data_IF_704052471406
#
_entry.id   IF_704052471406
#
_cell.length_a   1.000
_cell.length_b   1.000
_cell.length_c   1.000
_cell.angle_alpha   90.00
_cell.angle_beta   90.00
_cell.angle_gamma   90.00
#
_symmetry.space_group_name_H-M   'P 1'
#
loop_
_entity.id
_entity.type
_entity.pdbx_description
1 polymer ?
#
# COMPACT_ATOMS: atom_id res chain seq x y z
N UNK A 1 -17.35 44.61 24.74
CA UNK A 1 -18.28 45.33 23.49
C UNK A 1 -17.39 46.35 23.67
N UNK A 2 -15.95 46.89 23.02
CA UNK A 2 -15.04 48.05 22.77
C UNK A 2 -14.88 48.13 21.24
N UNK A 3 -15.33 49.03 21.07
CA UNK A 3 -15.07 49.95 20.05
C UNK A 3 -13.46 50.03 19.43
N UNK A 4 -12.67 49.98 18.44
CA UNK A 4 -11.97 50.39 17.37
C UNK A 4 -12.16 51.41 16.70
N UNK A 5 -11.43 52.54 16.00
CA UNK A 5 -11.50 53.61 15.71
C UNK A 5 -11.21 53.51 14.30
N UNK A 6 -11.45 54.36 13.39
CA UNK A 6 -11.74 54.20 12.02
C UNK A 6 -9.96 54.99 11.68
N UNK A 7 -8.89 54.53 10.89
CA UNK A 7 -8.11 55.29 10.14
C UNK A 7 -8.21 55.85 9.04
N UNK A 8 -7.39 56.86 8.42
CA UNK A 8 -7.68 57.61 7.13
C UNK A 8 -6.65 57.02 6.03
N UNK A 9 -7.80 57.41 4.95
CA UNK A 9 -7.51 57.32 3.26
C UNK A 9 -6.28 57.69 2.90
N UNK A 10 -5.15 57.32 2.66
CA UNK A 10 -3.76 58.15 2.06
C UNK A 10 -3.54 57.19 0.81
N UNK A 11 -3.69 58.03 -0.75
CA UNK A 11 -3.08 57.35 -1.91
C UNK A 11 -2.10 58.28 -1.90
N UNK A 12 -1.30 57.32 -2.63
CA UNK A 12 -0.18 58.11 -3.34
C UNK A 12 -0.29 57.25 -4.78
N UNK A 13 0.42 58.84 -5.62
CA UNK A 13 0.63 59.23 -6.88
C UNK A 13 1.30 58.03 -7.77
N UNK A 14 0.76 57.77 -8.69
CA UNK A 14 1.45 56.52 -9.63
C UNK A 14 3.07 56.55 -10.41
N UNK A 15 3.66 56.58 -10.30
CA UNK A 15 4.72 57.36 -11.40
C UNK A 15 5.27 55.96 -12.65
N UNK A 16 4.84 55.94 -13.23
CA UNK A 16 5.28 55.20 -14.25
C UNK A 16 6.39 55.28 -15.13
N UNK A 17 7.55 54.24 -14.63
CA UNK A 17 8.60 54.07 -15.43
C UNK A 17 8.29 53.11 -16.51
N UNK A 18 8.27 53.27 -17.78
CA UNK A 18 8.19 52.21 -18.78
C UNK A 18 9.81 52.01 -19.27
N UNK A 19 9.93 51.03 -18.36
CA UNK A 19 11.16 49.99 -18.58
C UNK A 19 10.91 49.34 -19.46
N UNK A 20 11.41 49.02 -21.31
CA UNK A 20 11.34 48.12 -21.85
C UNK A 20 12.62 47.10 -21.69
N UNK A 21 11.78 46.24 -21.13
CA UNK A 21 12.42 44.85 -20.72
C UNK A 21 11.97 43.89 -21.68
N UNK A 22 12.69 43.46 -22.74
CA UNK A 22 12.56 42.50 -23.81
C UNK A 22 12.16 40.86 -22.70
N UNK A 23 11.08 40.91 -23.06
CA UNK A 23 10.84 39.34 -22.89
C UNK A 23 11.54 38.11 -22.67
N UNK A 24 12.27 38.18 -22.20
CA UNK A 24 13.47 36.70 -22.16
C UNK A 24 11.66 35.67 -21.98
N UNK A 25 12.20 35.07 -22.93
CA UNK A 25 10.95 34.06 -23.11
C UNK A 25 11.31 32.63 -22.12
N UNK A 26 10.56 32.57 -21.40
CA UNK A 26 10.86 31.34 -20.52
C UNK A 26 9.39 30.47 -21.21
N UNK A 27 10.81 29.61 -21.87
CA UNK A 27 10.09 28.14 -21.92
C UNK A 27 9.46 27.51 -21.07
N UNK A 28 8.29 27.22 -20.81
CA UNK A 28 8.09 26.70 -19.88
C UNK A 28 8.84 24.71 -20.02
N UNK A 29 9.39 25.13 -19.17
CA UNK A 29 10.04 23.43 -18.46
C UNK A 29 8.61 22.16 -19.05
N UNK A 30 8.78 21.84 -19.85
CA UNK A 30 7.92 20.56 -20.35
C UNK A 30 7.71 19.83 -19.23
N UNK A 31 6.70 19.90 -18.85
CA UNK A 31 6.18 18.44 -17.45
C UNK A 31 6.58 17.33 -17.67
N UNK A 32 7.51 16.50 -17.60
CA UNK A 32 7.40 15.14 -17.83
C UNK A 32 6.35 14.86 -17.91
N UNK A 33 5.97 13.42 -18.80
CA UNK A 33 4.80 13.02 -18.43
C UNK A 33 5.11 12.06 -17.75
N UNK A 34 4.82 11.63 -16.32
CA UNK A 34 4.79 10.79 -15.16
C UNK A 34 4.35 9.31 -15.48
N UNK A 35 3.73 9.36 -16.59
CA UNK A 35 2.53 7.50 -16.87
C UNK A 35 4.02 7.36 -18.32
N UNK A 36 4.12 8.10 -19.00
CA UNK A 36 5.56 7.07 -20.09
C UNK A 36 6.64 6.97 -19.10
N UNK A 37 7.21 7.88 -18.01
CA UNK A 37 8.13 7.47 -17.08
C UNK A 37 7.93 6.79 -15.99
N UNK A 38 6.53 6.30 -15.61
CA UNK A 38 6.41 5.44 -14.71
C UNK A 38 6.64 4.26 -15.80
N UNK A 39 5.63 3.91 -16.81
CA UNK A 39 5.48 2.71 -17.97
C UNK A 39 7.18 2.04 -17.71
N UNK A 40 7.94 3.04 -18.21
CA UNK A 40 9.88 2.19 -18.27
C UNK A 40 10.31 1.93 -17.20
N UNK A 41 9.93 2.40 -16.22
CA UNK A 41 10.15 1.51 -14.75
C UNK A 41 9.43 0.10 -14.67
N UNK A 42 8.17 0.00 -15.13
CA UNK A 42 7.33 -0.96 -14.56
C UNK A 42 7.74 -2.36 -15.61
N UNK A 43 8.35 -1.91 -16.81
CA UNK A 43 9.22 -2.57 -17.57
C UNK A 43 10.39 -2.95 -17.80
N UNK A 44 11.13 -2.04 -17.18
CA UNK A 44 12.14 -2.48 -16.51
C UNK A 44 12.79 -3.93 -15.80
N UNK A 45 13.55 -4.59 -16.94
CA UNK A 45 13.99 -5.82 -16.50
C UNK A 45 14.84 -6.01 -14.78
N UNK A 46 15.38 -4.91 -14.89
CA UNK A 46 16.08 -4.78 -13.60
C UNK A 46 14.74 -4.81 -12.42
N UNK A 47 14.03 -3.84 -12.26
CA UNK A 47 13.27 -3.43 -11.44
C UNK A 47 12.29 -4.61 -11.94
N UNK A 48 11.95 -5.26 -12.49
CA UNK A 48 10.87 -6.97 -12.67
C UNK A 48 11.57 -7.56 -11.74
N UNK A 49 12.73 -8.32 -12.01
CA UNK A 49 13.77 -9.02 -11.02
C UNK A 49 13.66 -8.41 -9.73
N UNK A 50 13.58 -7.20 -9.17
CA UNK A 50 13.80 -7.02 -7.79
C UNK A 50 12.26 -7.22 -7.41
N UNK A 51 11.51 -6.60 -7.93
CA UNK A 51 10.34 -7.49 -7.64
C UNK A 51 9.80 -8.83 -7.22
N UNK A 52 10.08 -9.35 -8.55
CA UNK A 52 9.95 -11.14 -8.19
C UNK A 52 11.14 -11.76 -7.17
N UNK A 53 11.98 -10.93 -6.51
CA UNK A 53 13.02 -11.32 -5.80
C UNK A 53 11.97 -10.94 -4.49
N UNK A 54 11.85 -9.80 -4.87
CA UNK A 54 10.74 -9.11 -2.92
C UNK A 54 9.90 -10.34 -3.01
N UNK A 55 9.10 -10.47 -4.17
CA UNK A 55 7.94 -11.96 -3.62
C UNK A 55 8.54 -12.67 -3.17
N UNK A 56 9.59 -13.53 -3.67
CA UNK A 56 10.09 -14.90 -3.01
C UNK A 56 10.34 -14.41 -1.43
N UNK A 57 10.88 -13.41 -1.29
CA UNK A 57 11.07 -13.89 0.43
C UNK A 57 9.73 -13.18 1.21
N UNK A 58 8.65 -13.18 0.66
CA UNK A 58 7.29 -13.39 1.55
C UNK A 58 7.44 -14.38 2.71
N UNK A 59 6.47 -14.20 3.46
CA UNK A 59 6.46 -15.34 4.60
C UNK A 59 5.72 -16.27 4.42
N UNK A 60 4.77 -16.25 3.11
CA UNK A 60 4.14 -17.28 2.75
C UNK A 60 4.76 -17.97 1.69
N UNK A 61 5.91 -17.80 1.06
CA UNK A 61 6.50 -18.31 0.29
C UNK A 61 7.50 -18.96 1.10
N UNK A 62 8.10 -17.91 1.96
CA UNK A 62 9.14 -18.67 2.89
C UNK A 62 8.86 -19.83 3.73
N UNK A 63 7.17 -19.69 4.58
CA UNK A 63 7.13 -20.81 5.46
C UNK A 63 5.69 -21.90 4.36
N UNK A 64 6.05 -22.00 3.27
CA UNK A 64 5.63 -23.13 2.64
C UNK A 64 5.89 -23.02 1.44
N UNK A 65 7.71 -23.24 0.65
CA UNK A 65 7.78 -23.15 0.13
C UNK A 65 7.75 -24.19 -1.05
N UNK A 66 8.04 -23.75 -2.56
CA UNK A 66 7.01 -24.40 -3.85
C UNK A 66 8.80 -24.23 -5.04
N UNK A 67 9.51 -25.28 -5.14
CA UNK A 67 10.69 -25.15 -6.04
C UNK A 67 10.09 -25.56 -6.82
N UNK A 68 9.12 -25.74 -7.52
CA UNK A 68 8.44 -25.95 -8.63
C UNK A 68 7.45 -24.69 -8.96
N UNK A 69 7.35 -23.45 -8.64
CA UNK A 69 7.10 -22.20 -8.15
C UNK A 69 7.45 -21.76 -9.61
N UNK A 70 6.33 -21.06 -10.43
CA UNK A 70 6.49 -19.84 -11.54
C UNK A 70 6.06 -18.52 -10.99
N UNK A 71 6.92 -17.23 -11.14
CA UNK A 71 6.07 -16.32 -10.96
C UNK A 71 6.43 -15.73 -11.98
N UNK A 72 4.88 -14.85 -12.06
CA UNK A 72 4.18 -14.11 -13.03
C UNK A 72 4.07 -12.23 -12.31
N UNK A 73 4.29 -11.35 -12.84
CA UNK A 73 4.13 -10.12 -12.72
C UNK A 73 2.99 -10.30 -13.28
N UNK A 74 1.99 -9.52 -12.41
CA UNK A 74 0.63 -9.27 -13.04
C UNK A 74 0.19 -7.77 -12.95
N UNK A 75 -0.04 -7.51 -14.28
CA UNK A 75 0.01 -6.33 -14.75
C UNK A 75 -1.12 -4.69 -13.38
N UNK A 76 -1.18 -5.20 -12.34
CA UNK A 76 -2.26 -4.66 -11.33
C UNK A 76 -1.17 -3.68 -11.14
N UNK A 77 -1.39 -2.57 -10.51
CA UNK A 77 -0.28 -1.77 -10.21
C UNK A 77 -1.61 -0.90 -9.01
N UNK A 78 -0.88 -0.66 -8.15
CA UNK A 78 -1.81 0.19 -7.08
C UNK A 78 -0.86 1.62 -6.59
N UNK A 79 -0.94 2.88 -6.97
CA UNK A 79 -0.21 3.61 -6.46
C UNK A 79 -0.60 4.23 -4.90
N UNK A 80 0.10 4.12 -4.04
CA UNK A 80 0.22 5.08 -2.71
C UNK A 80 0.52 5.83 -2.39
N UNK A 81 1.71 6.17 -2.85
CA UNK A 81 2.46 7.72 -3.45
C UNK A 81 2.77 7.99 -4.86
N UNK A 82 1.93 8.79 -4.95
CA UNK A 82 2.57 9.32 -6.64
C UNK A 82 3.64 9.43 -6.42
N UNK A 83 4.61 8.89 -7.76
CA UNK A 83 5.63 8.64 -8.72
C UNK A 83 6.00 10.37 -9.05
N UNK A 84 7.06 10.72 -8.63
CA UNK A 84 7.49 12.14 -8.72
C UNK A 84 9.08 12.01 -9.58
N UNK A 85 9.57 13.07 -11.04
CA UNK A 85 10.55 12.39 -11.23
C UNK A 85 11.18 13.97 -11.41
N UNK A 86 12.68 14.00 -11.40
CA UNK A 86 13.08 15.31 -11.71
C UNK A 86 13.71 15.40 -13.00
N UNK A 87 14.60 16.62 -12.83
CA UNK A 87 14.68 17.51 -14.06
C UNK A 87 15.83 16.29 -15.40
N UNK A 88 16.10 15.29 -14.46
CA UNK A 88 16.88 14.24 -15.35
C UNK A 88 15.93 12.92 -15.84
N UNK A 89 15.15 13.23 -15.24
CA UNK A 89 13.89 11.84 -15.32
C UNK A 89 14.25 11.39 -14.76
N UNK A 90 14.90 11.11 -13.73
CA UNK A 90 15.29 10.35 -12.39
C UNK A 90 13.82 10.20 -11.54
N UNK A 91 13.69 9.22 -10.98
CA UNK A 91 12.44 8.88 -9.88
C UNK A 91 13.13 9.72 -8.68
N UNK A 92 12.32 10.37 -8.01
CA UNK A 92 12.63 11.48 -6.71
C UNK A 92 12.07 11.25 -5.74
N UNK A 93 10.60 10.84 -6.25
CA UNK A 93 9.70 9.69 -4.97
C UNK A 93 8.78 9.53 -5.38
N UNK A 94 7.90 8.38 -4.68
CA UNK A 94 6.83 7.27 -5.19
C UNK A 94 6.99 5.95 -4.12
N UNK A 95 5.63 5.06 -4.45
CA UNK A 95 5.18 4.08 -3.80
C UNK A 95 4.15 3.20 -4.35
N UNK A 96 4.26 2.02 -4.81
CA UNK A 96 3.38 1.56 -5.48
C UNK A 96 3.88 0.19 -4.72
N UNK A 97 2.25 -0.39 -5.31
CA UNK A 97 1.87 -2.07 -5.24
C UNK A 97 2.36 -2.57 -6.60
N UNK A 98 2.84 -4.00 -6.37
CA UNK A 98 2.88 -4.40 -7.54
C UNK A 98 1.89 -6.09 -7.62
N UNK A 99 1.65 -6.64 -8.51
CA UNK A 99 1.33 -7.94 -7.65
C UNK A 99 1.87 -9.17 -8.62
N UNK A 100 2.22 -10.00 -7.88
CA UNK A 100 2.67 -10.91 -8.56
C UNK A 100 1.92 -12.63 -8.50
N UNK A 101 2.02 -13.09 -9.08
CA UNK A 101 1.14 -14.10 -9.22
C UNK A 101 2.64 -15.26 -9.05
N UNK A 102 1.77 -16.22 -7.76
CA UNK A 102 2.96 -17.62 -7.81
C UNK A 102 1.94 -18.83 -8.44
N UNK A 103 2.29 -19.56 -8.83
CA UNK A 103 1.91 -21.08 -9.89
C UNK A 103 2.65 -21.98 -8.99
N UNK A 104 1.99 -23.03 -8.42
CA UNK A 104 2.87 -24.11 -8.31
C UNK A 104 2.45 -25.14 -7.15
N UNK A 105 3.24 -26.35 -7.46
CA UNK A 105 2.93 -27.07 -6.00
C UNK A 105 1.10 -27.62 -5.66
N UNK A 106 0.85 -26.80 -6.56
CA UNK A 106 -1.07 -27.50 -6.25
C UNK A 106 -2.01 -26.28 -6.01
N UNK A 107 -0.86 -25.50 -5.62
CA UNK A 107 -1.29 -23.68 -5.21
C UNK A 107 -1.35 -22.36 -6.19
N UNK A 108 -2.15 -21.57 -6.13
CA UNK A 108 -1.83 -20.52 -6.91
C UNK A 108 -2.16 -19.28 -5.92
N UNK A 109 -1.24 -18.29 -6.01
CA UNK A 109 -1.03 -17.20 -4.44
C UNK A 109 -1.05 -16.03 -5.35
N UNK A 110 -1.48 -15.19 -5.02
CA UNK A 110 -1.43 -13.50 -5.06
C UNK A 110 -0.43 -13.09 -4.08
N UNK A 111 0.83 -12.64 -4.83
CA UNK A 111 2.19 -11.79 -3.35
C UNK A 111 2.02 -10.31 -4.16
N UNK A 112 1.98 -9.85 -3.03
CA UNK A 112 1.61 -8.36 -3.17
C UNK A 112 3.13 -7.78 -2.69
N UNK A 113 3.90 -6.72 -3.32
CA UNK A 113 5.23 -6.29 -3.38
C UNK A 113 4.85 -4.91 -3.35
N UNK A 114 5.31 -4.19 -2.10
CA UNK A 114 5.42 -2.74 -2.19
C UNK A 114 7.11 -2.49 -2.72
N UNK A 115 6.80 -1.43 -3.77
CA UNK A 115 8.18 -0.84 -4.79
C UNK A 115 7.93 0.83 -3.93
N UNK A 116 9.01 1.41 -3.50
CA UNK A 116 9.33 2.77 -2.96
C UNK A 116 10.56 3.19 -2.95
N UNK A 117 10.14 4.34 -3.45
CA UNK A 117 11.43 5.43 -3.95
C UNK A 117 12.17 5.55 -2.37
N UNK A 118 13.49 4.76 -2.35
CA UNK A 118 14.95 4.76 -1.31
C UNK A 118 15.70 6.29 -1.52
N UNK A 119 15.87 6.58 -2.24
CA UNK A 119 16.60 7.73 -2.37
C UNK A 119 16.47 8.30 -4.14
N UNK A 120 16.94 9.17 -4.37
CA UNK A 120 16.99 9.73 -5.72
C UNK A 120 17.53 8.65 -6.92
N UNK A 121 16.93 8.60 -8.00
CA UNK A 121 16.95 7.50 -8.71
C UNK A 121 17.11 6.37 -8.10
N UNK A 122 16.81 5.48 -7.23
CA UNK A 122 17.08 4.41 -6.41
C UNK A 122 15.73 3.76 -5.89
N UNK A 123 15.12 2.78 -6.26
CA UNK A 123 13.98 2.13 -5.91
C UNK A 123 14.10 0.72 -4.85
N UNK A 124 13.35 0.59 -3.98
CA UNK A 124 13.30 -0.42 -3.08
C UNK A 124 12.10 -1.11 -3.64
N UNK A 125 12.20 -2.76 -2.81
CA UNK A 125 10.88 -3.94 -3.27
C UNK A 125 10.76 -4.11 -1.52
N UNK A 126 9.80 -4.76 -1.26
CA UNK A 126 9.29 -5.46 -0.23
C UNK A 126 8.14 -5.92 -0.02
N UNK A 127 8.15 -7.24 0.32
CA UNK A 127 6.92 -7.69 0.26
C UNK A 127 6.13 -7.66 1.49
N UNK A 128 4.27 -7.19 0.78
CA UNK A 128 3.46 -7.18 1.89
C UNK A 128 2.44 -8.07 2.14
N UNK A 129 1.43 -8.15 2.18
CA UNK A 129 0.30 -9.06 2.76
C UNK A 129 -0.16 -9.96 1.41
N UNK A 130 -0.04 -11.10 1.10
CA UNK A 130 -1.08 -11.53 0.14
C UNK A 130 -2.19 -11.55 0.11
N UNK A 131 -2.42 -11.76 -1.11
CA UNK A 131 -4.23 -11.79 -1.33
C UNK A 131 -4.36 -10.38 -2.06
N UNK A 132 -5.69 -10.08 -1.92
CA UNK A 132 -6.95 -9.06 -2.35
C UNK A 132 -7.04 -7.72 -1.48
N UNK A 133 -6.08 -8.09 -0.55
CA UNK A 133 -6.03 -6.43 0.60
C UNK A 133 -6.27 -5.44 -0.24
N UNK A 134 -7.16 -4.37 0.77
CA UNK A 134 -7.41 -3.08 0.16
C UNK A 134 -6.41 -2.31 1.29
N UNK A 135 -6.06 -2.94 2.21
CA UNK A 135 -5.26 -1.48 2.83
C UNK A 135 -3.90 -1.47 2.31
N UNK A 136 -3.80 -0.35 2.95
CA UNK A 136 -2.26 0.06 1.91
C UNK A 136 -1.30 -0.55 3.34
N UNK A 137 -0.09 -0.20 2.89
CA UNK A 137 0.91 -1.25 3.82
C UNK A 137 1.05 -0.70 5.39
N UNK A 138 0.73 0.35 5.71
CA UNK A 138 0.56 1.04 7.05
C UNK A 138 -0.78 0.09 7.94
N UNK A 139 -1.79 0.34 6.78
CA UNK A 139 -2.71 -0.22 7.54
C UNK A 139 -2.98 -1.90 7.88
N UNK A 140 -2.01 -2.69 7.05
CA UNK A 140 -1.96 -3.93 7.09
C UNK A 140 -0.70 -4.28 8.42
N UNK A 141 -0.11 -3.45 8.17
CA UNK A 141 0.86 -3.62 9.89
C UNK A 141 0.36 -3.17 10.58
N UNK A 142 -0.55 -2.36 10.56
CA UNK A 142 -1.65 -2.13 11.84
C UNK A 142 -2.37 -3.43 12.42
N UNK A 143 -3.21 -3.47 11.20
CA UNK A 143 -4.08 -5.17 11.21
C UNK A 143 -4.30 -6.04 11.63
N UNK A 144 -2.58 -6.26 11.49
CA UNK A 144 -1.73 -7.61 11.99
C UNK A 144 -1.82 -7.66 13.41
N UNK A 145 -2.06 -6.98 13.87
CA UNK A 145 -1.80 -7.24 15.40
C UNK A 145 -3.21 -7.21 15.89
N UNK A 146 -4.13 -6.37 15.51
CA UNK A 146 -5.96 -6.73 15.48
C UNK A 146 -6.21 -8.23 15.71
N UNK A 147 -5.71 -8.60 14.33
CA UNK A 147 -5.92 -9.88 13.79
C UNK A 147 -5.51 -11.03 14.76
N UNK A 148 -4.18 -11.01 15.26
CA UNK A 148 -3.82 -11.72 16.30
C UNK A 148 -4.64 -11.66 17.32
N UNK A 149 -4.64 -10.79 18.04
CA UNK A 149 -5.32 -10.60 19.16
C UNK A 149 -7.31 -10.98 19.27
N UNK A 150 -8.03 -10.91 18.22
CA UNK A 150 -8.85 -11.45 17.63
C UNK A 150 -9.08 -13.05 17.52
N UNK A 151 -8.07 -13.52 17.26
CA UNK A 151 -7.23 -15.42 16.80
C UNK A 151 -6.76 -15.77 18.04
N UNK A 152 -7.12 -14.75 19.47
CA UNK A 152 -6.82 -15.35 20.85
C UNK A 152 -4.90 -15.77 20.94
N UNK A 153 -4.55 -14.43 20.43
CA UNK A 153 -2.80 -14.34 20.54
C UNK A 153 -1.66 -15.48 19.96
N UNK A 154 -0.89 -14.76 20.26
CA UNK A 154 0.51 -16.04 19.32
C UNK A 154 0.23 -17.30 20.32
N UNK A 155 0.16 -18.19 19.48
CA UNK A 155 0.82 -19.40 20.02
C UNK A 155 1.49 -19.69 21.21
N UNK A 156 1.63 -20.13 21.89
CA UNK A 156 2.72 -20.13 22.89
C UNK A 156 3.62 -21.20 22.34
N UNK A 157 5.16 -20.82 22.47
CA UNK A 157 6.11 -22.00 21.87
C UNK A 157 5.83 -22.31 19.99
N UNK A 158 5.11 -21.40 19.64
CA UNK A 158 5.19 -21.26 17.65
C UNK A 158 5.70 -20.26 17.27
N UNK A 159 7.15 -20.85 16.77
CA UNK A 159 7.97 -19.96 16.06
C UNK A 159 7.30 -19.11 14.43
N UNK A 160 6.41 -19.97 14.17
CA UNK A 160 6.15 -19.68 12.82
C UNK A 160 4.57 -19.12 13.07
N UNK A 161 4.16 -17.80 12.33
CA UNK A 161 3.02 -16.73 12.70
C UNK A 161 3.09 -15.83 11.77
N UNK A 162 2.29 -15.99 10.62
CA UNK A 162 1.61 -15.47 9.45
C UNK A 162 0.83 -15.28 8.74
N UNK A 163 0.33 -13.80 7.89
CA UNK A 163 -0.93 -14.04 7.54
C UNK A 163 -0.45 -15.12 6.41
N UNK A 164 -1.08 -15.96 5.71
CA UNK A 164 -1.08 -16.49 4.52
C UNK A 164 -1.84 -16.00 3.56
N UNK A 165 -2.81 -15.40 3.53
CA UNK A 165 -3.71 -14.59 2.75
C UNK A 165 -4.26 -14.16 3.08
N UNK A 166 -5.06 -12.81 2.24
CA UNK A 166 -5.72 -11.82 2.52
C UNK A 166 -7.12 -11.49 1.38
N UNK A 167 -8.32 -11.43 1.70
CA UNK A 167 -9.18 -11.49 0.85
C UNK A 167 -10.19 -10.34 0.79
N UNK A 168 -10.32 -9.28 -0.07
CA UNK A 168 -11.76 -8.28 0.25
C UNK A 168 -12.03 -9.12 0.40
N UNK A 169 -13.77 -8.62 0.40
CA UNK A 169 -14.90 -9.17 0.69
C UNK A 169 -16.44 -8.39 -0.07
N UNK A 170 -16.48 -7.30 0.68
CA UNK A 170 -17.14 -5.89 0.14
C UNK A 170 -16.59 -5.07 1.10
N UNK A 171 -17.56 -3.36 0.25
CA UNK A 171 -17.50 -2.48 1.17
C UNK A 171 -18.99 -1.47 0.90
N UNK A 172 -19.00 -1.15 1.81
CA UNK A 172 -19.92 -0.20 2.10
C UNK A 172 -20.65 0.48 0.94
N UNK A 173 -21.99 0.99 1.05
CA UNK A 173 -21.99 1.92 -0.21
C UNK A 173 -21.57 3.67 0.05
N UNK A 174 -21.70 3.59 1.57
CA UNK A 174 -21.30 5.54 1.42
C UNK A 174 -20.19 5.53 2.65
N UNK A 175 -19.26 6.54 2.72
CA UNK A 175 -18.35 6.87 3.58
C UNK A 175 -19.27 7.25 5.02
N UNK A 176 -18.20 6.78 6.23
CA UNK A 176 -18.40 7.69 7.20
C UNK A 176 -18.90 9.17 7.26
N UNK A 177 -18.89 9.73 8.11
CA UNK A 177 -19.02 11.18 8.07
C UNK A 177 -17.50 11.84 8.54
N UNK A 178 -17.12 12.44 7.79
CA UNK A 178 -15.85 12.57 7.32
C UNK A 178 -14.28 11.48 6.87
N UNK A 179 -15.16 10.49 6.71
CA UNK A 179 -14.11 9.53 5.91
C UNK A 179 -14.11 9.55 4.34
N UNK A 180 -12.64 9.30 4.18
CA UNK A 180 -12.33 9.65 2.63
C UNK A 180 -12.81 8.38 1.86
N UNK A 181 -13.10 7.40 2.43
CA UNK A 181 -14.04 6.32 1.82
C UNK A 181 -14.59 5.38 2.21
N UNK A 182 -15.76 4.91 2.19
CA UNK A 182 -17.00 3.79 2.78
C UNK A 182 -15.79 2.60 3.43
N UNK A 183 -16.38 2.36 4.70
CA UNK A 183 -15.67 1.10 5.15
C UNK A 183 -15.59 -0.19 4.36
N UNK A 184 -14.78 -1.14 4.42
CA UNK A 184 -14.53 -1.88 4.25
C UNK A 184 -14.11 -3.22 4.79
N UNK A 185 -14.97 -4.48 4.74
CA UNK A 185 -14.74 -5.76 4.55
C UNK A 185 -13.57 -6.74 4.53
N UNK A 186 -12.85 -7.37 4.75
CA UNK A 186 -11.80 -8.41 4.62
C UNK A 186 -11.87 -9.73 5.20
N UNK A 187 -11.29 -10.68 5.07
CA UNK A 187 -11.13 -11.53 5.54
C UNK A 187 -9.43 -12.43 5.52
N UNK A 188 -8.74 -12.35 6.72
CA UNK A 188 -7.36 -12.62 6.79
C UNK A 188 -7.03 -14.10 7.14
N UNK A 189 -6.41 -14.89 6.36
CA UNK A 189 -5.94 -16.09 7.18
C UNK A 189 -4.64 -16.45 7.48
N UNK A 190 -4.44 -16.39 8.73
CA UNK A 190 -3.34 -16.49 9.55
C UNK A 190 -2.96 -17.98 9.61
N UNK A 191 -1.62 -18.17 9.52
CA UNK A 191 -1.32 -19.60 10.30
C UNK A 191 -0.59 -19.43 11.19
N UNK A 192 -0.76 -20.55 12.45
CA UNK A 192 0.22 -21.30 13.06
C UNK A 192 0.63 -22.69 13.04
N UNK A 193 1.47 -22.84 14.23
CA UNK A 193 2.09 -24.10 14.00
C UNK A 193 1.07 -25.29 14.19
N UNK A 194 -0.47 -25.25 14.68
CA UNK A 194 -1.22 -26.10 14.90
C UNK A 194 -2.09 -25.69 14.28
N UNK A 195 -2.58 -24.73 13.82
CA UNK A 195 -3.71 -24.21 13.29
C UNK A 195 -3.45 -23.17 11.66
N UNK A 196 -5.14 -23.03 11.90
CA UNK A 196 -5.00 -21.82 10.68
C UNK A 196 -6.29 -21.17 10.87
N UNK A 197 -6.69 -19.56 11.09
CA UNK A 197 -7.25 -19.18 11.44
C UNK A 197 -7.64 -17.81 10.22
N UNK A 198 -9.10 -18.18 9.95
CA UNK A 198 -9.68 -16.63 9.37
C UNK A 198 -10.52 -15.86 10.15
N UNK A 199 -10.03 -14.56 10.24
CA UNK A 199 -10.49 -14.00 11.19
C UNK A 199 -11.16 -12.55 9.90
N UNK A 200 -12.57 -12.23 10.47
CA UNK A 200 -12.73 -11.21 9.75
C UNK A 200 -12.67 -9.86 10.30
N UNK A 201 -12.02 -8.47 9.59
CA UNK A 201 -11.59 -7.88 9.54
C UNK A 201 -12.73 -6.75 8.58
N UNK A 202 -12.75 -5.44 9.20
CA UNK A 202 -13.42 -4.25 8.97
C UNK A 202 -12.65 -2.83 9.44
N UNK A 203 -12.36 -2.52 8.32
CA UNK A 203 -11.39 -1.25 7.80
C UNK A 203 -12.91 -0.08 7.98
N UNK A 204 -12.51 1.09 9.01
CA UNK A 204 -13.68 2.18 8.96
C UNK A 204 -13.16 3.42 8.96
N UNK A 205 -12.90 4.04 8.01
CA UNK A 205 -12.00 5.06 7.75
C UNK A 205 -12.68 6.37 7.93
N UNK A 206 -12.32 7.54 8.83
CA UNK A 206 -12.91 8.63 9.86
C UNK A 206 -12.14 9.76 9.43
N UNK A 207 -12.15 10.68 10.08
CA UNK A 207 -11.42 11.77 10.46
C UNK A 207 -10.04 11.47 10.46
N UNK A 208 -10.08 10.68 11.88
CA UNK A 208 -8.84 11.02 12.81
C UNK A 208 -8.21 9.99 12.01
N UNK A 209 -8.34 8.58 10.96
CA UNK A 209 -7.41 7.59 10.31
C UNK A 209 -8.21 6.78 10.03
N UNK A 210 -8.15 5.68 10.67
CA UNK A 210 -8.83 4.19 10.17
C UNK A 210 -8.69 3.54 11.31
N UNK A 211 -10.39 3.42 11.74
CA UNK A 211 -10.10 2.57 12.99
C UNK A 211 -10.41 1.11 12.26
N UNK A 212 -9.49 0.11 13.24
CA UNK A 212 -9.37 -1.35 12.56
C UNK A 212 -10.35 -2.35 13.63
N UNK A 213 -11.10 -3.30 13.36
CA UNK A 213 -12.10 -3.67 14.03
C UNK A 213 -11.60 -5.35 13.18
N UNK A 214 -11.02 -6.49 14.15
CA UNK A 214 -10.99 -7.62 13.66
C UNK A 214 -11.96 -8.59 14.73
N UNK A 215 -12.76 -9.33 14.23
CA UNK A 215 -13.74 -10.18 14.67
C UNK A 215 -15.39 -9.73 14.42
N UNK A 216 -16.00 -10.13 15.42
CA UNK A 216 -16.18 -10.65 16.78
C UNK A 216 -15.57 -11.83 16.77
N UNK A 217 -15.04 -12.30 18.13
CA UNK A 217 -14.04 -13.72 18.21
C UNK A 217 -15.22 -14.90 17.79
N UNK A 218 -16.45 -14.83 17.98
CA UNK A 218 -17.35 -15.78 17.80
C UNK A 218 -17.52 -15.66 16.15
N UNK A 219 -17.03 -15.07 15.46
CA UNK A 219 -16.77 -14.97 13.53
C UNK A 219 -15.56 -15.65 13.25
N UNK A 220 -14.59 -15.70 14.49
CA UNK A 220 -13.08 -16.23 14.24
C UNK A 220 -13.30 -17.27 14.10
N UNK A 221 -12.94 -18.58 12.54
CA UNK A 221 -12.99 -19.68 12.49
C UNK A 221 -11.31 -20.01 12.92
N UNK A 222 -11.51 -21.31 13.41
CA UNK A 222 -10.24 -22.22 13.55
C UNK A 222 -10.00 -23.48 13.44
N UNK A 223 -9.27 -24.01 13.07
CA UNK A 223 -9.16 -24.89 11.81
C UNK A 223 -7.37 -25.89 12.17
N UNK A 224 -7.82 -26.91 12.99
CA UNK A 224 -6.78 -27.61 13.26
C UNK A 224 -5.69 -27.86 11.74
N UNK A 225 -4.18 -27.39 12.19
CA UNK A 225 -3.78 -27.95 11.05
C UNK A 225 -3.39 -29.73 11.01
N UNK A 226 -3.52 -30.20 9.87
CA UNK A 226 -3.71 -31.53 9.31
C UNK A 226 -2.05 -31.89 9.76
N UNK A 227 -1.87 -33.11 10.31
CA UNK A 227 -0.22 -33.61 11.07
C UNK A 227 0.50 -33.56 9.69
N UNK A 228 0.19 -34.22 8.60
CA UNK A 228 0.86 -34.47 7.02
C UNK A 228 0.83 -32.73 5.86
N UNK A 229 0.17 -31.60 6.68
CA UNK A 229 0.45 -30.61 6.48
C UNK A 229 1.14 -29.76 6.67
N UNK A 230 2.38 -30.01 7.89
CA UNK A 230 3.37 -29.50 8.39
C UNK A 230 4.74 -29.72 7.67
#
# INVERSE_FOLDING_TARGET
MTRFPMAPSFAPVMLLLLVLLSPAGVVPAAAVDGSAALSRILTDPDEQKTVLDAAGRSAVVVNNPCPTARYDLGGTVVIYRQPAFGDEGGIVSGAWKQVVREQGCGASRLLNVLVFVQSEGSVSAAPILPGTTRADPQLQKDGVGHALAAAGGREENCKVGYVSDTRFIDQEASAVEGGRSPPWRELWTLMSCTRWMEVPMLFIPDQGGTTIVAGPSTAVRIYPLAPDRR
#
